data_IF_345378427495
#
_entry.id   IF_345378427495
#
_cell.length_a   1.000
_cell.length_b   1.000
_cell.length_c   1.000
_cell.angle_alpha   90.00
_cell.angle_beta   90.00
_cell.angle_gamma   90.00
#
_symmetry.space_group_name_H-M   'P 1'
#
loop_
_entity.id
_entity.type
_entity.pdbx_description
1 polymer ?
#
# COMPACT_ATOMS: atom_id res chain seq x y z
N UNK A 1 9.81 -3.76 -22.12
CA UNK A 1 8.87 -5.09 -21.43
C UNK A 1 7.30 -5.24 -21.81
N UNK A 2 6.98 -6.64 -21.79
CA UNK A 2 5.32 -6.27 -22.21
C UNK A 2 4.54 -6.24 -20.46
N UNK A 3 3.62 -5.58 -20.87
CA UNK A 3 3.20 -5.69 -19.21
C UNK A 3 3.03 -7.25 -18.47
N UNK A 4 3.03 -8.21 -19.44
CA UNK A 4 3.46 -9.68 -18.29
C UNK A 4 4.45 -10.06 -17.93
N UNK A 5 5.68 -9.29 -18.09
CA UNK A 5 6.84 -9.20 -17.81
C UNK A 5 7.17 -8.14 -16.32
N UNK A 6 6.32 -7.61 -16.42
CA UNK A 6 6.07 -6.64 -15.18
C UNK A 6 5.34 -6.85 -13.74
N UNK A 7 3.63 -7.91 -14.00
CA UNK A 7 3.18 -7.84 -13.40
C UNK A 7 3.58 -9.31 -12.47
N UNK A 8 4.63 -9.87 -12.50
CA UNK A 8 5.18 -10.31 -11.35
C UNK A 8 5.45 -9.40 -10.01
N UNK A 9 6.10 -8.36 -10.57
CA UNK A 9 7.14 -7.08 -9.99
C UNK A 9 6.12 -6.91 -9.35
N UNK A 10 4.62 -6.40 -10.01
CA UNK A 10 3.62 -5.41 -8.89
C UNK A 10 3.19 -6.35 -7.92
N UNK A 11 2.96 -7.54 -8.36
CA UNK A 11 2.22 -8.57 -7.36
C UNK A 11 3.28 -8.91 -6.07
N UNK A 12 4.50 -9.23 -6.30
CA UNK A 12 5.95 -8.83 -5.47
C UNK A 12 6.14 -7.70 -4.41
N UNK A 13 5.24 -6.73 -5.19
CA UNK A 13 5.03 -5.19 -4.09
C UNK A 13 4.03 -5.45 -3.46
N UNK A 14 2.68 -5.61 -3.73
CA UNK A 14 1.44 -5.65 -3.19
C UNK A 14 1.49 -6.70 -2.27
N UNK A 15 1.68 -8.15 -2.41
CA UNK A 15 2.20 -8.97 -1.24
C UNK A 15 2.92 -8.52 -0.13
N UNK A 16 4.48 -8.00 -0.31
CA UNK A 16 5.33 -7.48 0.33
C UNK A 16 4.89 -6.43 1.29
N UNK A 17 4.17 -4.93 0.89
CA UNK A 17 3.29 -4.27 1.27
C UNK A 17 2.47 -4.64 2.36
N UNK A 18 1.61 -5.76 1.95
CA UNK A 18 0.25 -6.39 2.52
C UNK A 18 0.79 -6.68 4.06
N UNK A 19 1.80 -7.78 3.90
CA UNK A 19 2.21 -8.32 4.82
C UNK A 19 3.21 -7.35 5.88
N UNK A 20 3.72 -6.44 5.48
CA UNK A 20 4.02 -5.05 6.43
C UNK A 20 3.41 -4.28 6.57
N UNK A 21 1.89 -4.29 6.54
CA UNK A 21 0.86 -3.18 6.65
C UNK A 21 0.11 -3.98 7.73
N UNK A 22 0.41 -5.28 7.91
CA UNK A 22 -0.34 -6.08 8.73
C UNK A 22 0.25 -6.12 10.11
N UNK A 23 1.72 -6.24 9.74
CA UNK A 23 2.40 -6.01 11.09
C UNK A 23 2.16 -4.28 11.45
N UNK A 24 2.83 -3.55 11.02
CA UNK A 24 2.35 -2.36 11.00
C UNK A 24 0.80 -1.95 11.90
N UNK A 25 -0.14 -2.27 11.59
CA UNK A 25 -1.35 -2.35 12.02
C UNK A 25 -1.21 -3.11 13.42
N UNK A 26 -0.90 -4.52 13.28
CA UNK A 26 -0.96 -5.52 15.36
C UNK A 26 0.05 -4.00 15.77
N UNK A 27 1.20 -3.82 15.54
CA UNK A 27 2.12 -3.14 16.45
C UNK A 27 1.61 -1.86 17.21
N UNK A 28 0.19 -1.24 16.08
CA UNK A 28 -0.22 0.19 16.98
C UNK A 28 -1.62 -0.14 17.44
N UNK A 29 -1.90 -1.32 17.09
CA UNK A 29 -3.17 -2.08 17.98
C UNK A 29 -3.50 -2.89 17.96
N UNK A 30 -2.59 -3.36 19.39
CA UNK A 30 -2.02 -5.06 19.85
C UNK A 30 -3.49 -5.73 20.23
N UNK A 31 -3.43 -6.95 19.90
CA UNK A 31 -4.79 -7.34 20.23
C UNK A 31 -4.14 -9.06 20.32
N UNK A 32 -5.14 -9.61 21.53
CA UNK A 32 -4.72 -11.04 22.24
C UNK A 32 -4.81 -12.13 20.71
N UNK A 33 -5.28 -11.89 19.23
CA UNK A 33 -5.66 -12.25 18.34
C UNK A 33 -4.49 -11.81 17.16
N UNK A 34 -3.60 -11.25 17.24
CA UNK A 34 -2.49 -10.56 16.37
C UNK A 34 -2.20 -12.00 15.63
N UNK A 35 -1.95 -13.16 15.94
CA UNK A 35 -1.75 -14.07 14.72
C UNK A 35 -2.69 -13.96 13.48
N UNK A 36 -4.30 -14.06 14.48
CA UNK A 36 -5.31 -14.57 13.21
C UNK A 36 -5.25 -12.99 12.58
N UNK A 37 -4.95 -11.60 13.36
CA UNK A 37 -5.60 -10.81 12.79
C UNK A 37 -4.17 -10.31 11.54
N UNK A 38 -3.37 -11.06 12.03
CA UNK A 38 -2.10 -10.65 11.00
C UNK A 38 -2.64 -11.24 9.53
N UNK A 39 -2.86 -12.29 9.02
CA UNK A 39 -3.20 -13.14 8.22
C UNK A 39 -4.68 -12.48 7.86
N UNK A 40 -6.04 -12.54 8.12
CA UNK A 40 -6.97 -10.97 7.45
C UNK A 40 -6.52 -9.96 7.10
N UNK A 41 -5.65 -9.08 8.40
CA UNK A 41 -5.49 -8.16 7.44
C UNK A 41 -4.58 -8.16 5.95
N UNK A 42 -3.77 -8.74 5.87
CA UNK A 42 -2.92 -9.00 4.67
C UNK A 42 -3.75 -9.66 3.83
N UNK A 43 -4.53 -10.47 3.71
CA UNK A 43 -5.07 -10.16 2.38
C UNK A 43 -6.49 -9.48 2.26
N UNK A 44 -6.83 -8.64 3.11
CA UNK A 44 -7.79 -7.61 3.38
C UNK A 44 -6.99 -6.40 1.84
N UNK A 45 -6.31 -6.13 3.07
CA UNK A 45 -5.14 -5.41 1.81
C UNK A 45 -4.53 -5.47 0.67
N UNK A 46 -4.56 -6.56 0.36
CA UNK A 46 -4.04 -6.38 -1.28
C UNK A 46 -5.19 -6.20 -2.26
N UNK A 47 -6.67 -5.98 -1.84
CA UNK A 47 -7.65 -5.22 -2.40
C UNK A 47 -7.48 -3.85 -2.86
N UNK A 48 -6.85 -3.13 -1.65
CA UNK A 48 -7.05 -1.68 -2.08
C UNK A 48 -5.42 -1.38 -2.27
N UNK A 49 -4.22 -2.31 -2.32
CA UNK A 49 -2.92 -1.68 -2.71
C UNK A 49 -2.94 -2.07 -4.29
N UNK A 50 -4.33 -3.29 -5.06
CA UNK A 50 -4.39 -3.42 -6.49
C UNK A 50 -4.68 -3.10 -7.18
N UNK A 51 -6.10 -2.23 -6.31
CA UNK A 51 -7.02 -1.18 -6.63
C UNK A 51 -6.46 -0.01 -7.06
N UNK A 52 -5.75 0.92 -6.08
CA UNK A 52 -5.33 2.19 -5.95
C UNK A 52 -3.82 2.33 -6.02
N UNK A 53 -2.93 1.49 -5.36
CA UNK A 53 -1.52 1.73 -5.57
C UNK A 53 -0.73 1.20 -6.20
N UNK A 54 -1.46 0.19 -7.34
CA UNK A 54 -0.64 -0.59 -8.71
C UNK A 54 -0.95 0.22 -10.06
N UNK A 55 -1.73 0.71 -10.12
CA UNK A 55 -2.37 2.17 -11.15
C UNK A 55 -1.53 2.94 -10.95
N UNK A 56 -1.18 3.50 -10.00
CA UNK A 56 -0.34 4.58 -9.81
C UNK A 56 1.39 4.08 -9.76
N UNK A 57 1.19 2.96 -9.35
CA UNK A 57 2.80 2.45 -9.36
C UNK A 57 3.06 1.97 -11.26
N UNK A 58 2.43 1.69 -11.61
CA UNK A 58 2.59 1.83 -13.52
C UNK A 58 2.89 3.20 -13.93
N UNK A 59 1.95 4.11 -13.65
CA UNK A 59 2.18 5.34 -14.05
C UNK A 59 3.23 6.14 -13.74
N UNK A 60 4.11 6.05 -12.25
CA UNK A 60 5.09 6.69 -11.66
C UNK A 60 6.51 5.82 -12.36
N UNK A 61 6.08 4.72 -12.03
CA UNK A 61 7.45 3.77 -12.98
C UNK A 61 7.64 3.69 -14.16
N UNK A 62 7.13 5.00 -15.42
CA UNK A 62 7.29 5.08 -16.55
C UNK A 62 8.58 5.87 -16.59
N UNK A 63 8.92 5.79 -14.90
CA UNK A 63 10.46 7.17 -14.92
C UNK A 63 10.80 6.63 -13.53
N UNK A 64 11.05 5.28 -13.52
CA UNK A 64 11.62 4.44 -11.98
C UNK A 64 12.62 5.63 -10.92
N UNK A 65 12.31 6.11 -10.23
CA UNK A 65 13.42 6.83 -9.47
C UNK A 65 12.88 6.23 -7.79
N UNK A 66 14.24 5.86 -7.10
CA UNK A 66 14.56 5.09 -5.82
C UNK A 66 14.48 6.00 -5.11
N UNK A 67 13.51 5.67 -3.98
CA UNK A 67 13.09 6.44 -3.01
C UNK A 67 12.82 7.96 -3.25
N UNK A 68 12.26 8.29 -4.47
CA UNK A 68 11.69 9.82 -4.55
C UNK A 68 10.55 10.10 -3.99
N UNK A 69 10.67 11.12 -3.27
CA UNK A 69 10.04 11.92 -1.71
C UNK A 69 8.59 12.16 -2.74
N UNK A 70 8.93 12.77 -4.10
CA UNK A 70 7.18 12.84 -4.49
C UNK A 70 6.53 11.88 -4.98
N UNK A 71 7.35 10.81 -5.10
CA UNK A 71 6.42 9.53 -5.37
C UNK A 71 5.63 9.39 -3.94
N UNK A 72 6.37 9.69 -2.49
CA UNK A 72 6.12 9.03 -1.76
C UNK A 72 5.18 10.22 -1.26
N UNK A 73 4.52 11.37 -1.54
CA UNK A 73 3.81 13.00 -1.54
C UNK A 73 2.81 12.00 -2.48
N UNK A 74 2.59 11.68 -3.65
CA UNK A 74 1.57 10.86 -4.11
C UNK A 74 1.15 10.30 -3.51
N UNK A 75 1.82 9.00 -3.26
CA UNK A 75 1.40 7.86 -2.70
C UNK A 75 0.31 8.35 -1.51
N UNK A 76 0.65 8.99 -0.78
CA UNK A 76 0.19 9.92 0.37
C UNK A 76 -0.97 10.33 0.15
N UNK A 77 -1.56 11.50 -0.92
CA UNK A 77 -2.50 12.00 -1.27
C UNK A 77 -3.52 10.89 -1.89
N UNK A 78 -2.98 10.01 -2.80
CA UNK A 78 -4.10 9.21 -3.35
C UNK A 78 -4.61 7.79 -2.05
N UNK A 79 -3.45 7.47 -1.16
CA UNK A 79 -4.37 6.66 0.18
C UNK A 79 -4.94 7.85 1.09
N UNK A 80 -4.90 8.74 1.07
CA UNK A 80 -6.23 9.43 2.09
C UNK A 80 -7.18 9.46 1.11
N UNK A 81 -7.10 10.01 -0.32
CA UNK A 81 -8.23 9.75 -1.14
C UNK A 81 -9.16 8.54 -1.16
N UNK A 82 -8.62 7.53 -1.23
CA UNK A 82 -9.04 6.42 -1.11
C UNK A 82 -9.81 5.96 0.35
N UNK A 83 -9.16 6.14 1.30
CA UNK A 83 -9.35 5.90 2.56
C UNK A 83 -11.20 6.78 3.03
N UNK A 84 -11.24 8.46 1.91
CA UNK A 84 -11.85 9.09 2.76
C UNK A 84 -13.09 8.55 1.68
N UNK A 85 -12.79 8.09 0.42
CA UNK A 85 -13.75 7.94 -0.38
C UNK A 85 -14.70 6.59 0.26
N UNK A 86 -13.94 5.58 0.58
CA UNK A 86 -14.70 4.86 1.18
C UNK A 86 -15.20 4.64 2.65
N UNK A 87 -14.76 5.81 2.94
CA UNK A 87 -15.42 6.45 4.22
C UNK A 87 -16.84 6.59 3.83
N UNK A 88 -16.84 7.42 3.03
CA UNK A 88 -18.06 8.61 2.51
C UNK A 88 -19.03 7.10 2.03
N UNK A 89 -18.40 5.92 1.55
CA UNK A 89 -19.29 4.94 0.79
C UNK A 89 -19.96 4.02 1.64
N UNK A 90 -19.81 4.36 3.52
CA UNK A 90 -19.74 3.18 4.06
C UNK A 90 -20.40 3.97 4.87
N UNK A 91 -21.78 4.59 4.64
CA UNK A 91 -22.36 5.33 5.72
C UNK A 91 -23.62 4.64 6.72
N UNK A 92 -23.09 3.31 7.13
CA UNK A 92 -24.02 2.66 7.74
C UNK A 92 -23.72 0.91 8.65
N UNK A 93 -21.77 0.97 8.65
CA UNK A 93 -21.84 0.19 9.31
C UNK A 93 -20.41 0.72 10.48
N UNK A 94 -20.88 0.36 11.82
CA UNK A 94 -20.56 0.70 13.07
C UNK A 94 -18.84 0.31 13.26
N UNK A 95 -17.89 1.53 13.73
CA UNK A 95 -17.31 1.69 14.61
C UNK A 95 -15.86 0.77 14.84
N UNK A 96 -14.79 0.68 14.67
CA UNK A 96 -14.06 2.09 15.38
C UNK A 96 -13.12 2.28 14.64
N UNK A 97 -12.49 2.38 13.47
CA UNK A 97 -11.78 3.05 12.48
C UNK A 97 -12.06 4.75 12.68
N UNK A 98 -12.64 5.11 13.03
CA UNK A 98 -13.11 6.61 12.61
C UNK A 98 -12.77 7.64 13.08
N UNK A 99 -11.49 7.71 14.10
CA UNK A 99 -10.94 8.85 14.10
C UNK A 99 -9.79 9.39 13.34
N UNK A 100 -10.37 10.60 12.62
CA UNK A 100 -9.87 11.46 11.63
C UNK A 100 -7.97 11.14 11.33
N UNK A 101 -7.88 11.77 13.13
CA UNK A 101 -6.16 11.16 13.18
C UNK A 101 -5.79 9.32 13.10
N UNK A 102 -6.29 8.62 13.24
CA UNK A 102 -6.56 7.18 13.22
C UNK A 102 -6.18 7.02 11.99
N UNK A 103 -7.51 7.34 10.88
CA UNK A 103 -7.40 7.23 9.62
C UNK A 103 -5.82 7.99 8.56
N UNK A 104 -5.96 8.93 9.25
CA UNK A 104 -4.49 9.32 8.98
C UNK A 104 -3.31 9.08 9.19
N UNK A 105 -2.76 8.09 9.85
CA UNK A 105 -2.19 7.23 10.33
C UNK A 105 -1.89 6.33 9.93
N UNK A 106 -3.38 5.38 9.18
CA UNK A 106 -3.22 4.48 8.72
C UNK A 106 -3.14 4.67 7.35
N UNK A 107 -3.21 5.31 6.68
CA UNK A 107 -3.01 5.93 5.17
C UNK A 107 -1.60 6.47 4.72
N UNK A 108 -1.03 7.43 5.70
CA UNK A 108 0.41 7.37 5.84
C UNK A 108 1.51 6.05 5.92
N UNK A 109 0.57 5.03 6.83
CA UNK A 109 1.32 3.98 6.90
C UNK A 109 1.52 2.97 5.65
N UNK A 110 0.36 3.17 5.27
CA UNK A 110 -0.25 2.53 4.12
C UNK A 110 0.77 2.97 2.66
N UNK A 111 1.06 4.14 2.81
CA UNK A 111 1.51 4.99 1.57
C UNK A 111 3.16 4.94 1.63
N UNK A 112 3.48 4.93 3.26
CA UNK A 112 5.22 4.64 3.68
C UNK A 112 5.66 3.33 2.72
N UNK A 113 4.51 2.14 3.10
CA UNK A 113 5.42 0.59 2.93
C UNK A 113 5.18 0.94 1.76
N UNK A 114 4.00 0.76 0.70
CA UNK A 114 4.16 0.77 -0.49
C UNK A 114 5.05 1.44 -1.65
N UNK A 115 5.33 2.60 -0.86
CA UNK A 115 6.47 3.60 -1.66
C UNK A 115 8.31 2.38 -1.27
N UNK A 116 8.23 2.48 -0.01
CA UNK A 116 8.91 1.17 -0.02
C UNK A 116 9.74 0.56 -0.36
N UNK A 117 8.11 -0.73 -0.61
CA UNK A 117 8.38 -1.47 -1.54
C UNK A 117 8.28 -1.78 -2.79
N UNK A 118 7.74 -0.42 -3.23
CA UNK A 118 7.75 0.09 -5.20
C UNK A 118 9.48 0.86 -5.30
N UNK A 119 10.15 1.29 -4.27
CA UNK A 119 11.30 1.95 -4.88
C UNK A 119 12.41 1.06 -4.58
N UNK A 120 12.35 -0.29 -4.00
CA UNK A 120 12.74 -1.38 -3.62
C UNK A 120 12.89 -2.22 -5.24
N UNK A 121 11.55 -2.78 -5.12
CA UNK A 121 11.15 -3.64 -6.41
C UNK A 121 11.53 -3.46 -7.69
N UNK A 122 10.74 -2.10 -7.75
CA UNK A 122 10.55 -1.71 -9.18
C UNK A 122 11.83 -0.73 -9.95
N UNK A 123 13.16 -0.82 -8.55
CA UNK A 123 14.45 -0.47 -9.36
C UNK A 123 15.06 -0.61 -10.47
N UNK A 124 15.14 0.10 -11.24
CA UNK A 124 15.53 -0.43 -12.38
C UNK A 124 17.33 -0.70 -12.49
N UNK A 125 18.10 -0.62 -11.63
CA UNK A 125 19.55 -1.03 -11.60
C UNK A 125 19.84 -2.25 -11.55
N UNK A 126 19.07 -2.97 -11.09
CA UNK A 126 19.54 -4.52 -10.91
C UNK A 126 18.67 -5.27 -11.95
N UNK A 127 18.49 -4.29 -13.68
CA UNK A 127 17.79 -5.52 -14.50
C UNK A 127 19.30 -5.20 -15.47
N UNK A 128 20.28 -6.07 -15.79
CA UNK A 128 21.48 -5.54 -16.17
C UNK A 128 21.76 -6.02 -17.67
N UNK A 129 20.33 -6.21 -18.16
CA UNK A 129 20.14 -6.77 -19.62
C UNK A 129 19.54 -5.18 -20.53
N UNK A 130 20.17 -4.00 -20.41
CA UNK A 130 20.67 -3.05 -20.84
C UNK A 130 22.03 -2.43 -21.43
#
# INVERSE_FOLDING_TARGET
MTFKELLPYHALTVISSSVSYSIFLIIIEPSYRAVIAFFVISLFTIIPYSVAAVPLQIFLNKWPKKFNILYLFTYCVVAILFLYISYNLQENWSDPIWDYRKMFIFALGAAVIYWFWDSIIMNKKEYPYY
#
